data_IF_180148237637
#
_entry.id   IF_180148237637
#
_cell.length_a   1.000
_cell.length_b   1.000
_cell.length_c   1.000
_cell.angle_alpha   90.00
_cell.angle_beta   90.00
_cell.angle_gamma   90.00
#
_symmetry.space_group_name_H-M   'P 1'
#
loop_
_entity.id
_entity.type
_entity.pdbx_description
1 polymer ?
#
# COMPACT_ATOMS: atom_id res chain seq x y z
N UNK A 1 10.04 -22.03 8.39
CA UNK A 1 9.80 -21.21 9.63
C UNK A 1 8.83 -19.97 9.25
N UNK A 2 7.62 -20.05 9.69
CA UNK A 2 6.50 -19.20 9.71
C UNK A 2 6.52 -18.49 11.14
N UNK A 3 7.50 -17.34 11.02
CA UNK A 3 7.59 -16.05 11.74
C UNK A 3 6.59 -15.49 11.14
N UNK A 4 5.39 -15.19 11.97
CA UNK A 4 4.93 -14.11 12.05
C UNK A 4 5.55 -12.85 11.48
N UNK A 5 5.87 -12.55 10.76
CA UNK A 5 6.49 -11.46 10.61
C UNK A 5 5.77 -10.25 10.71
N UNK A 6 5.71 -9.08 11.44
CA UNK A 6 4.69 -8.11 11.48
C UNK A 6 4.98 -7.30 10.15
N UNK A 7 4.38 -7.59 9.13
CA UNK A 7 4.35 -7.09 7.88
C UNK A 7 3.82 -5.51 8.08
N UNK A 8 4.68 -4.53 7.86
CA UNK A 8 4.85 -2.89 7.64
C UNK A 8 3.55 -3.01 6.65
N UNK A 9 2.37 -2.16 6.40
CA UNK A 9 1.71 -2.05 5.44
C UNK A 9 1.56 -0.69 5.23
N UNK A 10 0.53 -0.08 4.03
CA UNK A 10 0.04 0.85 3.60
C UNK A 10 -1.23 0.54 3.12
N UNK A 11 -2.60 1.30 3.57
CA UNK A 11 -3.68 0.71 3.48
C UNK A 11 -4.31 1.85 2.67
N UNK A 12 -4.78 0.78 0.95
CA UNK A 12 -5.17 1.91 -0.02
C UNK A 12 -7.05 1.63 0.01
N UNK A 13 -7.72 2.44 0.33
CA UNK A 13 -9.09 2.21 -0.20
C UNK A 13 -9.48 1.95 -1.53
N UNK A 14 -10.32 1.01 -1.97
CA UNK A 14 -10.67 0.93 -3.11
C UNK A 14 -12.20 1.10 -2.99
N UNK A 15 -12.51 1.98 -4.14
CA UNK A 15 -13.96 1.97 -4.76
C UNK A 15 -14.08 0.85 -5.77
N UNK A 16 -15.67 1.02 -6.50
CA UNK A 16 -15.80 0.53 -7.37
C UNK A 16 -14.76 0.44 -8.97
N UNK A 17 -14.63 1.62 -8.89
CA UNK A 17 -13.52 2.55 -10.15
C UNK A 17 -12.27 1.43 -10.12
N UNK A 18 -11.94 1.68 -8.94
CA UNK A 18 -10.05 1.00 -8.30
C UNK A 18 -10.75 -0.34 -8.50
N UNK A 19 -11.60 -1.13 -7.67
CA UNK A 19 -11.73 -2.28 -8.03
C UNK A 19 -12.16 -2.82 -9.66
N UNK A 20 -12.50 -2.16 -10.40
CA UNK A 20 -12.27 -2.74 -12.16
C UNK A 20 -11.10 -2.76 -12.32
N UNK A 21 -11.14 -1.69 -12.04
CA UNK A 21 -9.21 -1.32 -12.16
C UNK A 21 -8.13 -2.61 -11.70
N UNK A 22 -8.45 -2.85 -10.93
CA UNK A 22 -8.10 -4.50 -10.38
C UNK A 22 -8.40 -5.37 -11.10
N UNK A 23 -9.58 -5.80 -11.05
CA UNK A 23 -10.09 -6.80 -11.37
C UNK A 23 -9.62 -7.12 -13.17
N UNK A 24 -9.62 -5.90 -13.82
CA UNK A 24 -8.78 -5.94 -15.52
C UNK A 24 -7.17 -6.26 -15.15
N UNK A 25 -6.57 -5.83 -14.22
CA UNK A 25 -5.24 -6.74 -13.75
C UNK A 25 -5.22 -8.35 -13.15
N UNK A 26 -6.43 -8.70 -13.10
CA UNK A 26 -6.48 -10.14 -12.45
C UNK A 26 -6.02 -10.06 -10.83
N UNK A 27 -6.20 -8.75 -10.20
CA UNK A 27 -6.12 -8.75 -8.72
C UNK A 27 -7.17 -8.19 -7.80
N UNK A 28 -8.14 -8.84 -8.51
CA UNK A 28 -9.43 -8.16 -7.38
C UNK A 28 -9.39 -9.32 -6.43
N UNK A 29 -8.87 -10.26 -5.83
CA UNK A 29 -8.82 -10.88 -5.10
C UNK A 29 -7.67 -10.45 -3.99
N UNK A 30 -6.73 -9.55 -4.46
CA UNK A 30 -6.00 -8.83 -3.23
C UNK A 30 -6.61 -8.05 -2.18
N UNK A 31 -7.85 -7.18 -2.95
CA UNK A 31 -8.65 -6.30 -2.43
C UNK A 31 -9.65 -7.31 -1.45
N UNK A 32 -9.52 -6.71 0.09
CA UNK A 32 -9.95 -7.46 1.10
C UNK A 32 -11.76 -6.75 1.19
N UNK A 33 -12.57 -7.27 1.92
CA UNK A 33 -13.83 -6.53 2.21
C UNK A 33 -13.41 -5.86 3.27
N UNK A 34 -13.85 -4.53 3.29
CA UNK A 34 -14.20 -4.15 4.49
C UNK A 34 -15.34 -2.97 4.50
N UNK A 35 -15.55 -1.88 5.38
CA UNK A 35 -16.98 -0.80 5.45
C UNK A 35 -17.61 -0.67 4.65
N UNK A 36 -18.98 -0.89 4.21
CA UNK A 36 -19.86 0.07 3.30
C UNK A 36 -19.66 -0.51 1.59
N UNK A 37 -19.05 -1.35 1.45
CA UNK A 37 -18.76 -2.42 0.19
C UNK A 37 -17.71 -1.42 -0.05
N UNK A 38 -17.01 -0.58 0.10
CA UNK A 38 -15.29 -0.69 0.12
C UNK A 38 -14.53 -1.60 0.43
N UNK A 39 -13.61 -1.85 -0.42
CA UNK A 39 -12.40 -2.51 -0.47
C UNK A 39 -11.01 -2.30 0.01
N UNK A 40 -10.28 -2.95 0.82
CA UNK A 40 -9.22 -2.49 1.26
C UNK A 40 -8.18 -2.93 0.77
N UNK A 41 -7.27 -2.31 0.19
CA UNK A 41 -5.70 -3.12 -0.82
C UNK A 41 -4.58 -2.32 0.38
N UNK A 42 -4.13 -3.89 0.62
CA UNK A 42 -2.96 -3.62 1.90
C UNK A 42 -1.29 -3.65 0.96
N UNK A 43 -0.57 -2.77 1.02
CA UNK A 43 0.68 -2.77 0.31
C UNK A 43 1.64 -2.84 1.35
N UNK A 44 2.53 -4.20 1.46
CA UNK A 44 3.49 -4.37 2.27
C UNK A 44 4.96 -3.77 2.31
N UNK A 45 5.35 -3.50 3.35
CA UNK A 45 6.57 -2.51 3.03
C UNK A 45 7.59 -2.87 4.32
N UNK A 46 8.94 -3.09 3.97
CA UNK A 46 10.06 -3.09 4.90
C UNK A 46 10.25 -2.43 5.92
N UNK A 47 10.91 -2.56 6.71
CA UNK A 47 10.96 -1.41 7.91
C UNK A 47 12.04 -0.03 7.46
N UNK A 48 12.81 -0.98 6.48
CA UNK A 48 13.93 0.03 6.12
C UNK A 48 13.10 1.42 5.03
N UNK A 49 11.80 0.95 4.26
CA UNK A 49 11.03 1.35 3.60
C UNK A 49 10.34 2.13 4.02
N UNK A 50 9.69 1.65 4.75
CA UNK A 50 8.69 2.16 5.90
C UNK A 50 9.34 3.64 6.64
N UNK A 51 10.84 3.63 7.00
CA UNK A 51 11.64 4.60 7.50
C UNK A 51 11.76 5.59 6.09
N UNK A 52 12.06 5.29 5.39
CA UNK A 52 12.46 6.54 4.20
C UNK A 52 11.00 7.05 3.33
N UNK A 53 9.63 6.34 3.79
CA UNK A 53 8.63 7.27 3.33
C UNK A 53 8.27 7.91 4.52
N UNK A 54 8.31 7.36 5.68
CA UNK A 54 8.24 8.61 6.68
C UNK A 54 9.41 9.79 6.70
N UNK A 55 10.40 10.01 6.47
CA UNK A 55 11.32 10.36 5.84
C UNK A 55 10.78 11.82 4.67
N UNK A 56 10.24 11.02 3.62
CA UNK A 56 9.59 11.84 2.53
C UNK A 56 8.87 12.69 2.70
N UNK A 57 7.90 12.18 4.04
CA UNK A 57 5.98 12.55 3.69
C UNK A 57 6.09 12.70 5.38
N UNK A 58 6.59 14.06 5.75
CA UNK A 58 6.54 14.07 7.57
C UNK A 58 5.19 14.26 7.96
N UNK A 59 3.96 13.99 7.52
CA UNK A 59 2.58 14.17 7.32
C UNK A 59 2.46 13.01 7.77
N UNK A 60 3.20 12.04 7.42
CA UNK A 60 2.61 10.35 7.40
C UNK A 60 2.57 10.00 9.10
N UNK A 61 2.41 9.34 9.28
CA UNK A 61 2.31 8.43 10.89
C UNK A 61 2.36 6.70 10.69
N UNK A 62 3.59 6.22 11.11
CA UNK A 62 3.02 4.34 11.32
C UNK A 62 2.43 4.65 12.82
N UNK A 63 1.58 3.81 12.22
CA UNK A 63 0.65 3.15 13.78
C UNK A 63 1.20 2.05 14.05
N UNK A 64 2.39 2.14 15.11
CA UNK A 64 2.24 0.66 15.54
C UNK A 64 1.71 -0.24 16.88
N UNK A 65 0.70 0.33 16.65
CA UNK A 65 0.25 -0.28 18.30
C UNK A 65 -1.22 -1.16 17.59
N UNK A 66 -1.80 -0.57 16.56
CA UNK A 66 -3.09 -1.32 16.23
C UNK A 66 -2.98 -2.02 14.91
N UNK A 67 -2.77 -1.19 14.12
CA UNK A 67 -2.65 -2.01 12.49
C UNK A 67 -1.78 -1.97 11.67
N UNK A 68 -0.53 -2.11 12.21
CA UNK A 68 0.90 -1.79 11.64
C UNK A 68 0.63 -1.32 10.12
N UNK A 69 0.33 -0.03 10.24
CA UNK A 69 0.19 0.62 8.97
C UNK A 69 0.85 1.88 8.79
N UNK A 70 0.88 2.55 7.53
CA UNK A 70 1.45 4.01 7.33
C UNK A 70 0.43 4.69 7.03
N UNK A 71 -0.49 5.00 8.06
CA UNK A 71 -1.20 6.26 8.06
C UNK A 71 -1.01 7.83 7.72
N UNK A 72 -2.06 8.54 7.09
CA UNK A 72 -1.86 9.84 6.51
C UNK A 72 -1.16 10.13 5.42
N UNK A 73 -0.79 9.35 4.73
CA UNK A 73 -0.24 9.40 3.25
C UNK A 73 -1.07 10.19 2.39
N UNK A 74 -0.56 11.13 1.95
CA UNK A 74 -1.18 12.09 0.74
C UNK A 74 -1.65 10.99 -0.43
N UNK A 75 -3.09 11.61 -0.99
CA UNK A 75 -3.79 10.52 -1.62
C UNK A 75 -3.06 10.45 -2.80
N UNK A 76 -2.29 11.18 -3.81
CA UNK A 76 -1.49 11.34 -4.19
C UNK A 76 -0.20 9.55 -4.49
N UNK A 77 0.15 9.47 -3.40
CA UNK A 77 0.96 8.93 -2.87
C UNK A 77 0.30 7.64 -2.41
N UNK A 78 -1.18 7.63 -2.21
CA UNK A 78 -1.54 6.30 -2.25
C UNK A 78 -2.23 5.78 -3.35
N UNK A 79 -2.14 6.52 -4.49
CA UNK A 79 -2.93 6.70 -5.70
C UNK A 79 -1.67 5.94 -6.75
N UNK A 80 -1.13 6.61 -6.13
CA UNK A 80 0.42 5.60 -7.37
C UNK A 80 0.99 4.53 -6.67
N UNK A 81 0.89 4.51 -5.62
CA UNK A 81 0.74 2.88 -4.86
C UNK A 81 0.20 2.04 -5.55
N UNK A 82 -1.00 2.22 -5.75
CA UNK A 82 -2.23 1.34 -6.51
C UNK A 82 -1.74 1.23 -7.88
N UNK A 83 -1.31 2.47 -8.49
CA UNK A 83 -1.12 1.74 -9.72
C UNK A 83 0.30 1.38 -9.95
N UNK A 84 1.15 1.18 -9.44
CA UNK A 84 2.02 1.03 -9.00
C UNK A 84 2.04 -0.65 -8.86
N UNK A 85 1.04 -0.95 -8.06
CA UNK A 85 0.82 -2.38 -7.48
C UNK A 85 -0.45 -3.29 -9.06
N UNK A 86 -1.07 -2.80 -9.58
CA UNK A 86 -1.94 -2.67 -10.65
C UNK A 86 -0.11 -3.35 -11.96
N UNK A 87 0.35 -2.41 -12.20
CA UNK A 87 1.23 -2.70 -13.18
C UNK A 87 2.53 -3.60 -12.83
N UNK A 88 3.02 -3.79 -11.50
CA UNK A 88 3.67 -5.00 -11.21
C UNK A 88 3.30 -6.33 -10.81
N UNK A 89 1.74 -6.56 -11.28
CA UNK A 89 0.92 -7.29 -10.18
C UNK A 89 1.37 -7.80 -8.91
N UNK A 90 1.39 -6.88 -8.24
CA UNK A 90 2.39 -7.10 -6.40
C UNK A 90 1.74 -6.31 -5.44
N UNK A 91 1.62 -6.61 -4.51
CA UNK A 91 1.14 -6.06 -3.36
C UNK A 91 2.39 -5.82 -2.39
N UNK A 92 4.00 -6.58 -2.55
CA UNK A 92 4.79 -6.37 -1.94
C UNK A 92 5.66 -5.57 -1.80
N UNK A 93 6.84 -5.46 -1.17
CA UNK A 93 7.97 -4.47 -0.84
C UNK A 93 8.43 -4.18 -2.61
N UNK A 94 8.27 -4.80 -3.42
CA UNK A 94 8.75 -4.31 -4.48
C UNK A 94 8.05 -3.00 -5.71
N UNK A 95 6.29 -2.71 -4.91
CA UNK A 95 5.81 -1.90 -5.09
C UNK A 95 6.65 -0.75 -4.43
N UNK A 96 6.81 -0.14 -3.49
CA UNK A 96 7.18 0.64 -2.60
C UNK A 96 9.00 0.63 -2.86
N UNK A 97 9.42 -0.32 -3.40
CA UNK A 97 11.17 -0.02 -3.95
C UNK A 97 10.86 0.70 -5.22
N UNK A 98 9.42 0.55 -6.39
CA UNK A 98 9.56 1.54 -7.16
C UNK A 98 9.24 2.63 -7.13
N UNK A 99 8.18 2.50 -6.27
CA UNK A 99 7.69 4.25 -5.95
C UNK A 99 9.08 4.85 -4.84
N UNK A 100 10.18 4.30 -4.51
CA UNK A 100 10.64 4.98 -3.76
C UNK A 100 11.86 5.62 -4.82
N UNK A 101 12.13 4.77 -5.93
CA UNK A 101 12.82 5.02 -6.86
C UNK A 101 12.40 5.89 -7.55
N UNK A 102 11.06 5.99 -8.17
CA UNK A 102 10.35 7.15 -9.01
C UNK A 102 10.31 8.59 -8.59
N UNK A 103 10.04 8.41 -7.31
CA UNK A 103 9.93 9.91 -6.18
C UNK A 103 11.66 10.34 -5.76
N UNK A 104 12.67 10.04 -6.70
CA UNK A 104 13.87 10.82 -6.19
C UNK A 104 13.73 12.22 -6.92
N UNK A 105 14.31 13.17 -6.80
CA UNK A 105 14.44 14.18 -7.32
C UNK A 105 15.24 14.83 -8.43
#
# INVERSE_FOLDING_TARGET
>A
MSGAEKHIKVNVWINEERLEALANAGMAGSAKDAFAGMKLLEIYTTEAQKDIVLQRFPGAKYDSATTKSIELLPKKVKDRLLELSIALHSTGPDVVDRFLAEAQP
#
